data_IF_806258167834
#
_entry.id   IF_806258167834
#
_cell.length_a   1.000
_cell.length_b   1.000
_cell.length_c   1.000
_cell.angle_alpha   90.00
_cell.angle_beta   90.00
_cell.angle_gamma   90.00
#
_symmetry.space_group_name_H-M   'P 1'
#
loop_
_entity.id
_entity.type
_entity.pdbx_description
1 polymer ?
#
# COMPACT_ATOMS: atom_id res chain seq x y z
N UNK A 1 -10.97 11.51 33.74
CA UNK A 1 -9.90 10.37 32.52
C UNK A 1 -11.00 10.25 31.14
N UNK A 2 -11.19 11.01 30.26
CA UNK A 2 -11.78 11.39 29.12
C UNK A 2 -11.11 10.17 27.97
N UNK A 3 -11.47 9.14 27.68
CA UNK A 3 -10.86 8.35 26.39
C UNK A 3 -10.86 8.58 25.29
N UNK A 4 -10.55 9.38 24.53
CA UNK A 4 -9.80 9.37 23.18
C UNK A 4 -11.06 8.12 22.61
N UNK A 5 -12.18 8.06 22.46
CA UNK A 5 -12.94 7.40 21.26
C UNK A 5 -12.90 8.03 19.98
N UNK A 6 -11.63 6.52 19.26
CA UNK A 6 -11.19 7.09 17.87
C UNK A 6 -13.06 6.81 16.95
N UNK A 7 -13.17 7.99 16.26
CA UNK A 7 -14.48 8.47 15.56
C UNK A 7 -14.59 6.65 14.67
N UNK A 8 -15.71 5.89 14.74
CA UNK A 8 -15.47 4.90 13.82
C UNK A 8 -14.87 5.11 12.74
N UNK A 9 -13.66 4.39 12.03
CA UNK A 9 -12.85 3.92 11.35
C UNK A 9 -13.98 3.38 10.41
N UNK A 10 -14.53 3.99 9.31
CA UNK A 10 -15.40 3.51 8.51
C UNK A 10 -14.42 2.17 8.13
N UNK A 11 -14.66 1.32 7.91
CA UNK A 11 -14.22 -0.19 7.39
C UNK A 11 -14.86 0.15 6.26
N UNK A 12 -13.67 0.79 5.12
CA UNK A 12 -13.43 0.72 3.98
C UNK A 12 -13.28 -0.50 3.77
N UNK A 13 -14.37 -1.62 3.46
CA UNK A 13 -14.45 -2.84 2.95
C UNK A 13 -14.02 -3.56 1.84
N UNK A 14 -11.93 -3.09 1.69
CA UNK A 14 -11.55 -3.68 0.32
C UNK A 14 -11.25 -4.81 0.10
N UNK A 15 -11.46 -5.46 -0.31
CA UNK A 15 -10.83 -7.33 -0.52
C UNK A 15 -9.50 -6.86 -0.51
N UNK A 16 -8.77 -5.94 -1.08
CA UNK A 16 -7.31 -5.37 -0.84
C UNK A 16 -7.12 -4.08 0.14
N UNK A 17 -6.29 -4.40 0.86
CA UNK A 17 -6.06 -3.10 1.24
C UNK A 17 -4.69 -3.25 1.52
N UNK A 18 -3.77 -1.77 1.34
CA UNK A 18 -2.65 -1.72 1.85
C UNK A 18 -2.59 -0.34 2.54
N UNK A 19 -1.86 -0.69 3.61
CA UNK A 19 -2.12 0.50 4.49
C UNK A 19 -1.07 0.75 5.02
N UNK A 20 -0.19 2.07 4.93
CA UNK A 20 0.90 2.96 4.90
C UNK A 20 1.54 3.86 5.85
N UNK A 21 2.01 3.51 6.96
CA UNK A 21 2.14 4.28 7.93
C UNK A 21 4.40 4.30 8.30
N UNK A 22 4.51 5.77 8.65
CA UNK A 22 5.94 5.88 8.93
C UNK A 22 6.45 6.86 9.87
N UNK A 23 7.39 6.84 10.65
CA UNK A 23 8.36 7.95 11.45
C UNK A 23 8.04 9.17 11.15
N UNK A 24 9.07 9.96 11.61
CA UNK A 24 8.96 11.65 12.28
C UNK A 24 9.19 12.17 10.37
N UNK A 25 9.85 11.19 9.37
CA UNK A 25 10.55 12.19 8.30
C UNK A 25 8.78 12.31 7.39
N UNK A 26 9.02 13.38 6.34
CA UNK A 26 7.86 14.07 6.39
C UNK A 26 7.13 13.14 5.38
N UNK A 27 7.96 12.12 4.30
CA UNK A 27 6.77 12.27 2.89
C UNK A 27 7.55 10.68 2.35
N UNK A 28 6.23 9.94 2.89
CA UNK A 28 6.66 8.35 1.78
C UNK A 28 5.60 7.79 1.25
N UNK A 29 5.95 7.77 0.04
CA UNK A 29 4.41 7.52 -0.91
C UNK A 29 4.49 5.69 -0.62
N UNK A 30 2.78 5.29 -0.67
CA UNK A 30 2.47 4.14 -1.56
C UNK A 30 2.11 3.95 -2.67
N UNK A 31 3.18 2.79 -3.10
CA UNK A 31 2.76 2.58 -4.86
C UNK A 31 2.13 1.07 -5.17
N UNK A 32 0.81 1.09 -5.85
CA UNK A 32 0.22 0.07 -6.53
C UNK A 32 0.52 -0.21 -7.57
N UNK A 33 1.21 -1.12 -8.39
CA UNK A 33 1.02 -2.01 -9.82
C UNK A 33 -0.08 -2.71 -9.71
N UNK A 34 -1.05 -2.51 -10.52
CA UNK A 34 -2.48 -3.35 -10.69
C UNK A 34 -1.59 -4.67 -11.61
N UNK A 35 -2.86 -5.77 -11.82
CA UNK A 35 -2.50 -6.98 -12.86
C UNK A 35 -2.30 -5.87 -14.50
N UNK A 36 -3.45 -5.20 -14.95
CA UNK A 36 -3.62 -4.72 -16.04
C UNK A 36 -2.68 -3.53 -16.60
N UNK A 37 -1.42 -3.14 -15.72
CA UNK A 37 -0.10 -2.61 -15.58
C UNK A 37 -0.73 -0.96 -15.09
N UNK A 38 -1.80 -0.68 -14.08
CA UNK A 38 -1.76 0.38 -13.93
C UNK A 38 -1.20 0.50 -12.80
N UNK A 39 -0.63 1.70 -12.59
CA UNK A 39 0.48 2.53 -11.43
C UNK A 39 -0.46 3.32 -10.80
N UNK A 40 -0.30 2.94 -9.50
CA UNK A 40 -1.22 4.07 -8.38
C UNK A 40 -0.68 4.45 -7.80
N UNK A 41 -0.44 5.72 -7.21
CA UNK A 41 0.45 6.39 -6.35
C UNK A 41 -0.11 7.99 -6.28
N UNK A 42 0.77 8.76 -5.48
CA UNK A 42 -0.05 10.04 -4.97
C UNK A 42 -0.61 11.13 -6.38
N UNK A 43 0.18 10.68 -7.75
CA UNK A 43 -0.13 11.98 -8.87
C UNK A 43 -1.22 11.32 -9.51
N UNK A 44 -1.41 9.41 -9.36
CA UNK A 44 -2.11 9.00 -10.32
C UNK A 44 -3.15 8.18 -9.49
N UNK A 45 -4.17 8.66 -8.44
CA UNK A 45 -4.78 8.06 -7.77
C UNK A 45 -5.79 6.84 -7.70
N UNK A 46 -5.93 6.45 -9.25
CA UNK A 46 -7.29 6.10 -9.59
C UNK A 46 -6.43 5.26 -10.69
N UNK A 47 -6.47 3.90 -10.12
CA UNK A 47 -6.56 2.48 -10.87
C UNK A 47 -7.74 1.68 -11.90
N UNK A 48 -7.77 0.80 -12.56
CA UNK A 48 -8.62 0.12 -12.99
C UNK A 48 -9.26 -0.95 -11.97
N UNK A 49 -8.62 -1.10 -11.08
CA UNK A 49 -9.11 -2.23 -9.54
C UNK A 49 -9.49 -1.24 -8.64
N UNK A 50 -8.47 -0.37 -8.18
CA UNK A 50 -7.97 0.33 -7.11
C UNK A 50 -7.87 1.59 -6.94
N UNK A 51 -8.14 2.38 -5.82
CA UNK A 51 -7.32 3.76 -5.70
C UNK A 51 -6.77 3.84 -4.70
N UNK A 52 -6.17 5.52 -4.50
CA UNK A 52 -5.63 5.91 -3.05
C UNK A 52 -6.60 6.80 -2.68
N UNK A 53 -6.77 6.92 -1.45
CA UNK A 53 -7.43 7.64 -0.65
C UNK A 53 -6.96 9.05 -0.19
N UNK A 54 -5.82 9.04 0.03
CA UNK A 54 -5.15 10.29 0.73
C UNK A 54 -3.65 10.35 0.30
N UNK A 55 -3.21 11.45 0.28
CA UNK A 55 -1.58 11.92 0.14
C UNK A 55 -1.82 12.43 1.12
N UNK A 56 -0.86 12.11 1.95
CA UNK A 56 -0.48 12.75 3.46
C UNK A 56 0.66 12.77 3.56
N UNK A 57 1.01 14.50 3.16
CA UNK A 57 2.53 14.93 2.99
C UNK A 57 3.07 15.00 4.53
N UNK A 58 2.17 14.68 5.30
CA UNK A 58 2.90 15.11 6.93
C UNK A 58 2.79 13.89 8.02
N UNK A 59 4.41 14.20 8.32
CA UNK A 59 4.70 13.36 9.36
C UNK A 59 4.33 11.73 9.65
N UNK A 60 3.36 11.30 9.94
CA UNK A 60 3.15 9.82 10.38
C UNK A 60 2.64 9.14 9.57
N UNK A 61 2.36 9.72 8.14
CA UNK A 61 0.83 8.86 7.50
C UNK A 61 -0.45 8.96 8.12
N UNK A 62 -1.26 8.03 7.71
CA UNK A 62 -1.32 7.36 6.58
C UNK A 62 -1.28 7.56 5.44
N UNK A 63 -1.35 6.37 4.47
CA UNK A 63 -1.32 5.87 3.12
C UNK A 63 -2.60 5.05 2.68
N UNK A 64 -3.32 5.02 1.98
CA UNK A 64 -3.95 4.05 2.13
C UNK A 64 -4.60 3.64 0.37
N UNK A 65 -3.88 2.24 0.40
CA UNK A 65 -4.73 1.62 -0.97
C UNK A 65 -6.01 0.71 -1.28
N UNK A 66 -6.69 0.69 -2.15
CA UNK A 66 -8.20 -0.14 -1.61
C UNK A 66 -8.63 -0.71 -2.75
N UNK A 67 -9.01 -1.89 -2.92
CA UNK A 67 -9.24 -2.58 -4.24
C UNK A 67 -10.64 -3.29 -3.42
N UNK A 68 -11.95 -2.64 -4.17
CA UNK A 68 -13.16 -3.55 -4.05
C UNK A 68 -13.56 -4.71 -4.79
N UNK A 69 -14.30 -5.75 -4.31
CA UNK A 69 -14.83 -6.86 -4.87
C UNK A 69 -15.33 -6.44 -6.30
N UNK A 70 -15.75 -5.32 -6.85
CA UNK A 70 -16.41 -5.08 -7.90
C UNK A 70 -15.87 -4.91 -8.92
N UNK A 71 -14.35 -4.60 -8.90
CA UNK A 71 -13.49 -4.18 -9.44
C UNK A 71 -12.04 -5.02 -9.41
N UNK A 72 -12.44 -5.89 -8.49
CA UNK A 72 -11.24 -6.70 -8.25
C UNK A 72 -10.72 -7.48 -9.68
N UNK A 73 -9.41 -8.09 -10.04
CA UNK A 73 -9.11 -8.46 -11.09
C UNK A 73 -7.66 -9.83 -10.70
N UNK A 74 -8.10 -10.86 -11.06
CA UNK A 74 -6.75 -12.08 -10.82
C UNK A 74 -5.72 -11.46 -11.73
N UNK A 75 -4.62 -11.94 -10.53
CA UNK A 75 -3.35 -11.22 -10.89
C UNK A 75 -2.91 -10.77 -10.10
N UNK A 76 -1.40 -10.30 -10.62
CA UNK A 76 -0.25 -10.09 -8.93
C UNK A 76 -1.26 -8.58 -9.05
N UNK A 77 -0.81 -8.11 -7.49
CA UNK A 77 -1.01 -6.55 -7.33
C UNK A 77 0.32 -5.85 -6.93
N UNK A 78 1.12 -5.34 -7.51
CA UNK A 78 2.54 -5.24 -6.37
C UNK A 78 2.48 -4.03 -5.59
N UNK A 79 3.17 -4.22 -4.22
CA UNK A 79 3.10 -2.80 -3.21
C UNK A 79 4.54 -2.71 -3.03
N UNK A 80 4.49 -1.41 -3.36
CA UNK A 80 5.81 -0.81 -2.76
C UNK A 80 6.25 0.60 -2.22
N UNK A 81 7.13 0.97 -1.36
CA UNK A 81 7.26 2.26 -0.99
C UNK A 81 7.94 3.48 -1.36
N UNK A 82 7.66 4.34 -1.86
CA UNK A 82 8.99 5.41 -1.95
C UNK A 82 9.23 6.46 -0.89
N UNK A 83 10.23 6.16 -0.54
CA UNK A 83 10.83 7.56 0.49
C UNK A 83 10.97 8.95 -0.66
N UNK A 84 9.59 9.27 -0.44
CA UNK A 84 10.02 10.86 -1.51
C UNK A 84 10.77 11.93 -1.27
N UNK A 85 10.59 12.17 0.25
CA UNK A 85 10.84 13.30 0.69
C UNK A 85 11.64 13.08 2.38
N UNK A 86 12.76 13.75 2.70
CA UNK A 86 13.03 13.90 3.96
C UNK A 86 14.72 13.63 4.72
N UNK A 87 15.28 13.88 5.42
CA UNK A 87 16.58 13.97 5.96
C UNK A 87 17.43 13.39 6.60
N UNK A 88 16.67 12.35 7.29
CA UNK A 88 17.44 11.15 7.84
C UNK A 88 16.84 10.12 7.31
N UNK A 89 16.98 8.62 8.09
CA UNK A 89 16.54 7.20 7.95
C UNK A 89 15.46 7.19 7.92
N UNK A 90 14.36 6.67 7.60
CA UNK A 90 12.97 6.36 7.88
C UNK A 90 12.66 4.80 8.36
N UNK A 91 11.65 4.50 8.66
CA UNK A 91 11.13 3.21 8.39
C UNK A 91 9.75 2.94 8.09
N UNK A 92 9.11 2.80 6.60
CA UNK A 92 7.99 2.46 6.60
C UNK A 92 7.14 1.00 7.40
N UNK A 93 6.37 1.16 7.65
CA UNK A 93 5.02 0.26 8.21
C UNK A 93 3.99 -0.32 7.51
N UNK A 94 3.92 -1.23 6.65
CA UNK A 94 3.01 -1.33 5.85
C UNK A 94 2.19 -2.78 6.09
N UNK A 95 0.61 -2.27 6.51
CA UNK A 95 0.07 -3.76 6.98
C UNK A 95 -0.82 -3.97 5.43
N UNK A 96 -1.07 -5.13 5.07
CA UNK A 96 -1.54 -5.58 3.91
C UNK A 96 -3.03 -6.36 4.36
N UNK A 97 -4.05 -6.22 3.81
CA UNK A 97 -5.20 -7.45 3.71
C UNK A 97 -5.68 -7.22 2.24
N UNK A 98 -5.80 -9.11 2.69
CA UNK A 98 -6.41 -9.50 1.30
C UNK A 98 -6.73 -11.22 1.35
N UNK A 99 -8.26 -10.91 0.91
CA UNK A 99 -9.45 -12.00 1.61
C UNK A 99 -9.38 -12.21 3.44
N UNK A 100 -9.13 -13.01 3.41
CA UNK A 100 -9.21 -13.17 5.19
C UNK A 100 -7.61 -13.03 5.06
N UNK A 101 -6.79 -12.82 4.77
CA UNK A 101 -5.05 -13.42 5.04
C UNK A 101 -4.89 -11.11 5.12
N UNK A 102 -3.25 -11.30 6.16
CA UNK A 102 -2.95 -9.84 6.87
C UNK A 102 -1.84 -9.87 6.60
N UNK A 103 -1.45 -9.61 6.49
CA UNK A 103 0.50 -9.40 6.90
C UNK A 103 1.20 -7.98 6.91
N UNK A 104 2.34 -8.43 7.92
CA UNK A 104 2.07 -6.25 7.89
C UNK A 104 4.08 -6.69 7.38
N UNK A 105 4.49 -5.25 7.24
CA UNK A 105 5.82 -5.41 6.91
C UNK A 105 6.61 -4.02 7.62
N UNK A 106 8.02 -4.06 7.77
CA UNK A 106 8.54 -3.18 7.74
C UNK A 106 10.08 -3.08 7.10
N UNK A 107 9.93 -1.64 6.43
CA UNK A 107 10.65 -1.35 5.74
C UNK A 107 12.21 -0.28 5.67
N UNK A 108 12.66 -0.47 5.94
CA UNK A 108 14.14 0.51 6.28
C UNK A 108 14.37 1.05 4.77
N UNK A 109 14.35 2.44 4.99
CA UNK A 109 14.31 3.28 3.86
C UNK A 109 15.52 4.30 4.41
N UNK A 110 17.05 4.28 3.92
CA UNK A 110 18.05 4.54 4.09
C UNK A 110 18.32 6.31 3.71
N UNK A 111 17.93 6.84 2.26
CA UNK A 111 17.54 8.14 1.99
C UNK A 111 16.59 8.43 1.34
N UNK A 112 15.77 9.58 1.36
CA UNK A 112 14.62 10.14 -0.01
C UNK A 112 15.92 9.84 -0.88
N UNK A 113 14.85 10.04 -2.37
CA UNK A 113 15.03 9.56 -3.55
C UNK A 113 14.16 10.39 -4.66
N UNK A 114 13.16 11.08 -3.93
CA UNK A 114 12.16 11.89 -4.49
C UNK A 114 11.93 11.10 -5.92
N UNK A 115 11.36 12.13 -6.87
CA UNK A 115 10.71 11.50 -8.24
C UNK A 115 11.60 10.46 -8.93
N UNK A 116 12.50 9.88 -8.39
CA UNK A 116 12.97 8.67 -8.94
C UNK A 116 12.48 7.36 -8.60
N UNK A 117 11.67 7.66 -6.97
CA UNK A 117 11.27 6.13 -6.69
C UNK A 117 10.08 6.19 -7.31
N UNK A 118 9.25 7.09 -7.92
CA UNK A 118 8.21 6.93 -8.59
C UNK A 118 7.88 5.40 -9.44
N UNK A 119 9.18 4.83 -10.20
CA UNK A 119 9.31 4.28 -10.96
C UNK A 119 9.45 3.29 -10.59
N UNK A 120 10.49 3.07 -9.85
CA UNK A 120 11.64 1.95 -9.11
C UNK A 120 11.23 1.75 -7.58
N UNK A 121 9.93 2.26 -6.96
CA UNK A 121 9.52 1.89 -5.34
C UNK A 121 10.39 0.62 -4.62
N UNK A 122 10.65 0.89 -3.33
CA UNK A 122 10.89 -0.09 -2.67
C UNK A 122 10.62 -1.28 -2.64
N UNK A 123 10.62 -2.69 -3.16
CA UNK A 123 9.45 -3.41 -3.17
C UNK A 123 8.77 -3.92 -1.80
N UNK A 124 7.80 -4.18 -1.36
CA UNK A 124 7.39 -4.46 -0.44
C UNK A 124 6.64 -5.99 -0.20
N UNK A 125 5.62 -6.21 -0.89
CA UNK A 125 4.96 -7.55 -1.24
C UNK A 125 4.10 -7.38 -2.19
N UNK A 126 4.20 -8.82 -3.04
CA UNK A 126 3.18 -8.96 -3.87
C UNK A 126 1.75 -9.57 -3.63
N UNK A 127 0.59 -9.15 -4.04
CA UNK A 127 -0.99 -9.77 -3.87
C UNK A 127 -1.17 -10.61 -5.06
N UNK A 128 -0.90 -11.84 -4.98
CA UNK A 128 -1.36 -12.86 -5.78
C UNK A 128 -2.87 -13.59 -5.46
N UNK A 129 -3.63 -12.82 -6.60
CA UNK A 129 -4.81 -13.06 -6.86
C UNK A 129 -5.37 -14.22 -7.70
N UNK A 130 -5.97 -15.09 -7.26
CA UNK A 130 -6.10 -16.56 -8.60
C UNK A 130 -7.88 -16.92 -8.69
N UNK A 131 -7.98 -17.46 -9.56
CA UNK A 131 -9.52 -18.05 -9.75
C UNK A 131 -10.11 -16.83 -10.34
N UNK A 132 -11.48 -16.99 -10.51
CA UNK A 132 -12.69 -16.09 -11.12
C UNK A 132 -13.93 -15.52 -10.66
N UNK A 133 -14.54 -14.94 -11.12
CA UNK A 133 -16.08 -14.82 -10.22
C UNK A 133 -16.99 -16.13 -10.20
N UNK A 134 -16.54 -16.85 -11.05
CA UNK A 134 -17.44 -18.08 -11.47
C UNK A 134 -17.12 -18.85 -10.30
N UNK A 135 -15.78 -19.26 -10.01
CA UNK A 135 -14.61 -20.47 -9.31
C UNK A 135 -14.93 -20.16 -7.84
N UNK A 136 -14.84 -18.47 -7.69
CA UNK A 136 -14.03 -17.80 -6.46
C UNK A 136 -12.93 -17.28 -6.50
N UNK A 137 -12.40 -15.93 -5.73
CA UNK A 137 -11.31 -15.38 -5.69
C UNK A 137 -10.29 -16.29 -4.70
N UNK A 138 -8.92 -16.81 -4.51
CA UNK A 138 -7.92 -16.43 -3.66
C UNK A 138 -6.47 -16.09 -3.24
N UNK A 139 -6.32 -15.32 -2.48
CA UNK A 139 -5.18 -14.22 -2.40
C UNK A 139 -4.13 -15.05 -1.61
N UNK A 140 -2.85 -14.70 -1.72
CA UNK A 140 -1.72 -14.59 -1.44
C UNK A 140 -0.85 -13.46 -1.33
N UNK A 141 -0.51 -12.98 -0.12
CA UNK A 141 0.40 -12.13 0.41
C UNK A 141 1.97 -12.41 0.06
N UNK A 142 2.62 -12.29 -0.64
CA UNK A 142 3.82 -12.60 -0.95
C UNK A 142 5.00 -11.74 -0.74
N UNK A 143 5.97 -11.44 0.82
CA UNK A 143 6.57 -10.66 0.92
C UNK A 143 7.84 -10.69 0.06
N UNK A 144 8.25 -9.63 0.03
CA UNK A 144 9.46 -9.43 -1.32
C UNK A 144 10.72 -9.30 -0.16
N UNK A 145 11.59 -10.43 -0.24
CA UNK A 145 12.93 -10.00 0.94
C UNK A 145 13.30 -8.93 0.51
N UNK A 146 13.40 -7.62 1.08
CA UNK A 146 14.23 -6.97 0.80
C UNK A 146 16.17 -6.73 0.78
N UNK A 147 16.90 -6.76 -0.11
CA UNK A 147 18.41 -7.02 0.35
C UNK A 147 18.62 -5.71 1.39
N UNK A 148 19.22 -6.38 2.76
CA UNK A 148 19.67 -5.27 3.72
C UNK A 148 21.09 -4.44 3.48
#
# INVERSE_FOLDING_TARGET
MTGLEQPPQTVQDGIITATLTWGPQPDVDLHAFEPNGFHVYYSARNGASGYLDLDDTSGYGPEHYYVSCATLEAGTYSIGVNYYSGSAPETAFVQIAAGTSVRSFSIPLAESVGTDGNTTPVPVANVVVGGDATVGYTFDIQGIATPQ
#
